data_IF_131186581621
#
_entry.id   IF_131186581621
#
_cell.length_a   1.000
_cell.length_b   1.000
_cell.length_c   1.000
_cell.angle_alpha   90.00
_cell.angle_beta   90.00
_cell.angle_gamma   90.00
#
_symmetry.space_group_name_H-M   'P 1'
#
loop_
_entity.id
_entity.type
_entity.pdbx_description
1 polymer ?
#
# COMPACT_ATOMS: atom_id res chain seq x y z
N UNK A 1 -18.49 -13.18 -8.47
CA UNK A 1 -18.69 -13.66 -7.18
C UNK A 1 -17.15 -14.56 -7.22
N UNK A 2 -16.21 -13.74 -6.33
CA UNK A 2 -14.93 -13.69 -5.51
C UNK A 2 -15.21 -14.51 -4.49
N UNK A 3 -15.14 -16.15 -4.45
CA UNK A 3 -15.17 -17.42 -3.35
C UNK A 3 -13.78 -17.16 -2.77
N UNK A 4 -13.97 -16.46 -1.48
CA UNK A 4 -13.20 -16.42 -0.73
C UNK A 4 -12.08 -17.48 -0.17
N UNK A 5 -10.89 -16.98 -0.49
CA UNK A 5 -9.83 -18.36 -0.38
C UNK A 5 -9.53 -18.70 1.31
N UNK A 6 -9.96 -19.85 1.51
CA UNK A 6 -9.70 -20.24 3.13
C UNK A 6 -8.21 -20.24 3.58
N UNK A 7 -7.73 -19.36 4.19
CA UNK A 7 -6.86 -18.93 4.87
C UNK A 7 -6.29 -17.25 5.01
N UNK A 8 -6.76 -16.28 3.94
CA UNK A 8 -7.03 -14.89 3.66
C UNK A 8 -8.03 -13.85 4.89
N UNK A 9 -7.37 -13.20 5.73
CA UNK A 9 -8.33 -12.12 6.40
C UNK A 9 -9.09 -11.35 5.39
N UNK A 10 -10.03 -11.15 5.96
CA UNK A 10 -11.41 -9.96 5.49
C UNK A 10 -10.30 -9.05 4.87
N UNK A 11 -9.34 -8.36 4.94
CA UNK A 11 -8.86 -7.24 4.77
C UNK A 11 -8.14 -7.30 3.96
N UNK A 12 -7.55 -8.34 3.00
CA UNK A 12 -7.08 -8.62 1.78
C UNK A 12 -7.62 -8.99 0.80
N UNK A 13 -7.61 -8.21 0.01
CA UNK A 13 -8.16 -8.42 -1.43
C UNK A 13 -7.76 -9.80 -2.14
N UNK A 14 -7.88 -10.59 -2.61
CA UNK A 14 -8.02 -11.84 -3.27
C UNK A 14 -7.51 -11.38 -3.87
N UNK A 15 -8.33 -10.64 -5.52
CA UNK A 15 -7.72 -10.37 -6.31
C UNK A 15 -6.33 -9.78 -6.63
N UNK A 16 -6.09 -8.61 -5.71
CA UNK A 16 -4.63 -7.62 -5.85
C UNK A 16 -3.59 -9.22 -4.94
N UNK A 17 -3.61 -9.94 -3.94
CA UNK A 17 -2.98 -10.66 -3.68
C UNK A 17 -2.62 -12.23 -4.56
N UNK A 18 -3.43 -12.65 -5.49
CA UNK A 18 -3.18 -13.45 -6.62
C UNK A 18 -2.71 -12.45 -7.83
N UNK A 19 -2.82 -11.29 -7.97
CA UNK A 19 -1.85 -10.75 -8.78
C UNK A 19 -0.31 -10.04 -8.79
N UNK A 20 -0.18 -10.12 -7.03
CA UNK A 20 1.03 -9.62 -6.88
C UNK A 20 1.83 -11.33 -6.37
N UNK A 21 1.01 -12.64 -6.35
CA UNK A 21 1.59 -13.67 -6.55
C UNK A 21 2.08 -13.73 -7.70
N UNK A 22 1.34 -13.72 -8.46
CA UNK A 22 1.39 -13.83 -9.82
C UNK A 22 2.89 -13.24 -10.40
N UNK A 23 2.97 -11.83 -10.75
CA UNK A 23 4.10 -11.21 -10.16
C UNK A 23 5.36 -11.67 -9.25
N UNK A 24 5.31 -11.70 -8.81
CA UNK A 24 6.55 -12.73 -7.45
C UNK A 24 6.63 -14.02 -8.49
N UNK A 25 6.35 -14.56 -9.26
CA UNK A 25 6.03 -16.26 -10.10
C UNK A 25 6.98 -15.67 -11.17
N UNK A 26 6.14 -14.72 -11.59
CA UNK A 26 6.85 -14.58 -13.58
C UNK A 26 7.98 -13.46 -13.55
N UNK A 27 8.25 -12.64 -12.69
CA UNK A 27 9.39 -11.82 -13.11
C UNK A 27 9.97 -11.17 -11.74
N UNK A 28 11.22 -11.61 -11.59
CA UNK A 28 12.18 -10.98 -10.36
C UNK A 28 12.24 -9.13 -10.43
N UNK A 29 12.21 -9.13 -11.38
CA UNK A 29 13.14 -7.48 -11.62
C UNK A 29 11.84 -6.58 -12.11
N UNK A 30 11.02 -6.57 -12.42
CA UNK A 30 9.45 -5.68 -12.34
C UNK A 30 9.34 -5.28 -10.62
N UNK A 31 9.43 -6.21 -9.47
CA UNK A 31 8.95 -5.84 -7.92
C UNK A 31 9.43 -5.14 -7.50
N UNK A 32 10.90 -5.02 -7.55
CA UNK A 32 11.75 -3.84 -6.97
C UNK A 32 11.45 -1.88 -7.93
N UNK A 33 11.27 -2.35 -9.13
CA UNK A 33 10.54 -1.40 -9.67
C UNK A 33 9.06 -0.40 -8.86
N UNK A 34 8.47 -1.33 -8.85
CA UNK A 34 7.14 -0.83 -8.23
C UNK A 34 7.14 -0.53 -6.85
N UNK A 35 8.10 -1.16 -6.07
CA UNK A 35 8.32 -1.25 -4.42
C UNK A 35 9.13 0.72 -4.95
N UNK A 36 9.66 0.80 -5.76
CA UNK A 36 10.16 2.45 -5.28
C UNK A 36 9.93 3.54 -5.72
N UNK A 37 8.59 3.11 -6.89
CA UNK A 37 7.95 4.07 -7.33
C UNK A 37 7.28 4.70 -6.17
N UNK A 38 6.59 3.75 -5.63
CA UNK A 38 5.43 3.93 -4.35
C UNK A 38 6.25 4.34 -3.39
N UNK A 39 7.36 4.31 -2.63
CA UNK A 39 8.91 4.97 -1.63
C UNK A 39 8.08 6.28 -2.71
N UNK A 40 8.96 6.83 -3.25
CA UNK A 40 9.15 7.68 -4.06
C UNK A 40 7.85 8.89 -4.10
N UNK A 41 6.57 8.38 -4.14
CA UNK A 41 5.07 9.06 -4.57
C UNK A 41 5.02 9.41 -2.86
N UNK A 42 5.18 8.08 -1.66
CA UNK A 42 4.51 8.56 -0.77
C UNK A 42 5.48 9.68 -0.60
N UNK A 43 7.08 9.74 -0.41
CA UNK A 43 7.53 10.80 -0.08
C UNK A 43 7.09 12.43 -0.55
N UNK A 44 7.04 12.12 -2.19
CA UNK A 44 6.58 13.42 -2.88
C UNK A 44 5.33 13.95 -2.23
N UNK A 45 4.38 13.08 -1.98
CA UNK A 45 2.83 13.89 -1.64
C UNK A 45 2.90 13.49 -0.19
N UNK A 46 3.48 13.09 0.67
CA UNK A 46 3.63 14.03 2.55
C UNK A 46 4.16 15.14 2.16
N UNK A 47 5.47 14.98 1.56
CA UNK A 47 5.89 16.10 1.94
C UNK A 47 5.48 17.50 1.57
N UNK A 48 4.69 17.01 -0.28
CA UNK A 48 3.83 18.10 -0.67
C UNK A 48 2.33 18.55 0.36
N UNK A 49 1.69 17.63 0.95
CA UNK A 49 0.40 18.09 1.80
C UNK A 49 1.18 18.80 2.77
N UNK A 50 2.41 18.06 3.64
CA UNK A 50 2.61 18.91 4.95
C UNK A 50 3.24 20.27 4.47
N UNK A 51 3.75 20.82 3.66
CA UNK A 51 4.05 21.55 2.93
C UNK A 51 2.89 22.94 2.28
N UNK A 52 2.08 21.93 2.07
CA UNK A 52 0.07 23.10 1.85
C UNK A 52 -0.04 23.32 2.81
N UNK A 53 -0.30 22.34 3.95
CA UNK A 53 -0.70 22.72 4.80
C UNK A 53 -0.11 23.50 5.87
N UNK A 54 1.03 23.98 6.11
CA UNK A 54 1.84 24.71 6.85
C UNK A 54 1.81 26.30 6.14
N UNK A 55 2.15 26.32 4.95
CA UNK A 55 1.66 27.06 4.29
C UNK A 55 0.53 28.13 4.38
N UNK A 56 -0.68 27.44 4.06
CA UNK A 56 -2.15 27.43 4.51
C UNK A 56 -2.02 28.35 5.90
N UNK A 57 -1.56 27.60 6.81
CA UNK A 57 -1.45 28.17 8.10
C UNK A 57 -1.12 29.31 8.41
N UNK A 58 -0.04 29.41 7.59
CA UNK A 58 1.25 30.41 7.79
C UNK A 58 0.37 31.94 6.92
N UNK A 59 -0.31 31.85 5.88
CA UNK A 59 -0.93 32.83 5.75
C UNK A 59 -2.53 32.96 6.49
N UNK A 60 -3.09 32.36 7.34
CA UNK A 60 -4.04 32.80 8.57
C UNK A 60 -5.31 31.78 7.83
N UNK A 61 -4.82 30.58 7.36
CA UNK A 61 -6.38 29.65 6.86
C UNK A 61 -6.60 28.97 8.10
N UNK A 62 -7.96 28.53 8.45
CA UNK A 62 -8.38 27.90 9.46
C UNK A 62 -7.99 26.97 9.72
N UNK A 63 -7.09 26.82 11.10
CA UNK A 63 -6.57 25.37 11.31
C UNK A 63 -7.46 24.14 12.06
N UNK A 64 -8.37 24.46 12.30
CA UNK A 64 -9.17 23.15 11.98
C UNK A 64 -9.83 22.41 10.28
N UNK A 65 -9.87 23.66 9.60
CA UNK A 65 -10.35 23.07 7.79
C UNK A 65 -8.63 22.82 7.63
N UNK A 66 -8.02 23.22 7.73
CA UNK A 66 -6.48 22.76 6.66
C UNK A 66 -6.04 21.72 7.71
N UNK A 67 -6.05 21.59 9.16
CA UNK A 67 -5.28 20.63 9.91
C UNK A 67 -6.37 19.00 9.88
N UNK A 68 -7.58 18.93 9.75
CA UNK A 68 -8.78 17.70 9.49
C UNK A 68 -8.24 17.19 8.07
N UNK A 69 -7.89 18.41 6.85
CA UNK A 69 -8.12 17.68 5.90
C UNK A 69 -6.76 17.67 5.63
N UNK A 70 -5.40 18.50 6.16
CA UNK A 70 -4.36 17.52 5.90
C UNK A 70 -4.26 16.28 6.76
N UNK A 71 -4.88 15.97 7.84
CA UNK A 71 -4.67 14.33 8.80
C UNK A 71 -5.45 13.85 8.01
N UNK A 72 -6.93 13.87 7.21
CA UNK A 72 -7.52 13.20 6.48
C UNK A 72 -7.02 12.42 5.07
N UNK A 73 -5.94 13.51 4.47
CA UNK A 73 -5.25 13.31 3.15
C UNK A 73 -4.03 12.10 3.49
N UNK A 74 -2.90 12.53 4.73
CA UNK A 74 -2.15 11.89 5.05
C UNK A 74 -2.39 10.14 5.69
N UNK A 75 -3.76 10.37 6.48
CA UNK A 75 -3.98 9.02 7.03
C UNK A 75 -4.50 8.32 5.65
N UNK A 76 -5.22 8.49 5.14
CA UNK A 76 -6.08 8.01 3.94
C UNK A 76 -5.26 7.50 3.17
N UNK A 77 -4.43 8.49 2.53
CA UNK A 77 -2.73 8.22 1.21
C UNK A 77 -2.56 7.03 1.96
N UNK A 78 -1.47 7.30 3.69
CA UNK A 78 -0.86 6.11 3.69
C UNK A 78 -1.37 5.18 4.25
N UNK A 79 -2.87 5.14 4.44
CA UNK A 79 -3.43 3.48 4.61
C UNK A 79 -4.20 2.80 3.84
N UNK A 80 -4.14 3.23 2.34
CA UNK A 80 -3.67 2.97 1.13
C UNK A 80 -2.77 1.85 0.69
N UNK A 81 -1.90 3.07 1.09
CA UNK A 81 -0.33 1.69 0.56
C UNK A 81 0.00 1.20 1.64
N UNK A 82 -0.37 0.99 3.01
CA UNK A 82 -0.28 -0.26 3.98
C UNK A 82 -1.00 -1.38 3.54
N UNK A 83 -2.14 -0.93 3.21
CA UNK A 83 -3.54 -2.11 2.58
C UNK A 83 -2.84 -2.84 1.25
N UNK A 84 -2.06 -1.94 0.32
CA UNK A 84 -1.33 -2.67 -0.88
C UNK A 84 0.08 -3.12 -0.29
N UNK A 85 0.73 -3.14 0.71
CA UNK A 85 1.82 -3.81 1.33
C UNK A 85 1.31 -5.05 1.94
N UNK A 86 0.64 -5.15 2.52
CA UNK A 86 -0.15 -6.20 3.11
C UNK A 86 -0.66 -7.37 2.65
N UNK A 87 -0.93 -6.93 1.32
CA UNK A 87 -1.41 -8.05 0.28
C UNK A 87 -0.95 -8.25 -0.17
N UNK A 88 0.71 -7.62 -0.53
CA UNK A 88 1.79 -7.86 -1.23
C UNK A 88 2.40 -8.92 -0.41
N UNK A 89 2.68 -8.85 1.71
CA UNK A 89 3.43 -10.09 2.33
C UNK A 89 2.81 -10.84 2.55
N UNK A 90 1.45 -11.01 2.06
CA UNK A 90 0.67 -12.14 2.10
C UNK A 90 1.00 -12.66 0.75
N UNK A 91 0.71 -12.67 -0.38
CA UNK A 91 1.77 -13.05 -1.53
C UNK A 91 2.80 -13.44 -1.43
N UNK A 92 3.88 -13.43 -0.62
CA UNK A 92 5.12 -13.43 -1.03
C UNK A 92 5.04 -14.61 0.17
N UNK A 93 4.11 -14.72 0.97
CA UNK A 93 3.64 -15.96 2.54
C UNK A 93 3.47 -17.06 1.64
N UNK A 94 2.65 -16.57 0.70
CA UNK A 94 1.75 -17.87 0.13
C UNK A 94 2.53 -18.74 -0.70
N UNK A 95 3.73 -18.03 -1.80
CA UNK A 95 4.67 -18.18 -2.39
C UNK A 95 5.48 -19.03 -1.55
N UNK A 96 6.20 -18.67 -1.00
CA UNK A 96 7.04 -19.40 0.13
C UNK A 96 6.37 -20.51 0.80
N UNK A 97 5.40 -20.70 1.06
CA UNK A 97 4.60 -21.90 1.82
C UNK A 97 4.77 -22.96 0.73
N UNK A 98 3.93 -22.69 -0.62
CA UNK A 98 4.20 -23.62 -1.47
C UNK A 98 5.18 -23.84 -1.86
N UNK A 99 6.35 -23.30 -2.06
CA UNK A 99 7.52 -23.62 -2.68
C UNK A 99 7.79 -25.10 -1.10
N UNK A 100 7.26 -25.09 -0.34
CA UNK A 100 7.80 -25.97 1.30
C UNK A 100 7.05 -27.26 1.00
N UNK A 101 6.05 -26.75 0.25
CA UNK A 101 5.17 -28.26 0.31
C UNK A 101 5.90 -29.03 -0.99
N UNK A 102 6.13 -28.46 -2.14
CA UNK A 102 6.72 -29.64 -3.43
C UNK A 102 7.69 -30.05 -3.02
N UNK A 103 8.58 -29.53 -1.89
CA UNK A 103 10.20 -30.60 -1.36
C UNK A 103 9.28 -31.50 -0.76
N UNK A 104 8.60 -31.86 0.20
CA UNK A 104 8.35 -33.61 0.93
C UNK A 104 7.48 -34.28 -0.18
#
# INVERSE_FOLDING_TARGET
>A
MTTARPGRKWYHSDAAVDEYRTALTSDSESYPMLKKLKIIRAIVVNTGVIAIVLASLYFGGDPNIFGVLGLLILGGYNGVEVGEYLQLLQAAREVQAGVNDDEN
#
